data_IF_611259493340
#
_entry.id   IF_611259493340
#
_cell.length_a   1.000
_cell.length_b   1.000
_cell.length_c   1.000
_cell.angle_alpha   90.00
_cell.angle_beta   90.00
_cell.angle_gamma   90.00
#
_symmetry.space_group_name_H-M   'P 1'
#
loop_
_entity.id
_entity.type
_entity.pdbx_description
1 polymer ?
#
# COMPACT_ATOMS: atom_id res chain seq x y z
N UNK A 1 -12.02 -7.65 19.48
CA UNK A 1 -10.41 -7.19 18.99
C UNK A 1 -9.89 -8.52 19.49
N UNK A 2 -9.09 -9.01 20.03
CA UNK A 2 -8.30 -10.42 20.07
C UNK A 2 -9.08 -11.79 19.01
N UNK A 3 -10.55 -11.04 18.71
CA UNK A 3 -11.15 -12.61 17.66
C UNK A 3 -10.42 -12.01 16.55
N UNK A 4 -10.08 -11.14 15.95
CA UNK A 4 -9.65 -10.55 14.45
C UNK A 4 -8.22 -11.33 14.29
N UNK A 5 -7.70 -11.34 15.46
CA UNK A 5 -6.20 -11.87 15.39
C UNK A 5 -5.66 -13.24 15.33
N UNK A 6 -7.01 -13.58 15.89
CA UNK A 6 -7.03 -15.57 16.12
C UNK A 6 -7.13 -16.37 14.73
N UNK A 7 -8.43 -15.21 13.88
CA UNK A 7 -8.23 -15.77 12.63
C UNK A 7 -6.91 -15.90 11.82
N UNK A 8 -6.70 -17.34 11.13
CA UNK A 8 -5.44 -17.19 10.42
C UNK A 8 -5.19 -16.33 8.78
N UNK A 9 -4.52 -16.57 8.45
CA UNK A 9 -4.71 -15.81 7.02
C UNK A 9 -4.24 -16.93 6.38
N UNK A 10 -5.25 -17.20 5.30
CA UNK A 10 -5.70 -18.46 4.23
C UNK A 10 -5.75 -17.91 2.97
N UNK A 11 -4.28 -18.76 2.00
CA UNK A 11 -4.41 -18.53 0.70
C UNK A 11 -4.93 -20.42 -0.18
N UNK A 12 -5.56 -19.69 -1.37
CA UNK A 12 -5.99 -20.45 -1.71
C UNK A 12 -4.99 -21.45 -2.31
N UNK A 13 -4.20 -20.56 -2.94
CA UNK A 13 -3.07 -21.65 -3.49
C UNK A 13 -1.94 -20.76 -3.05
N UNK A 14 -0.56 -21.67 -3.12
CA UNK A 14 0.75 -21.33 -2.84
C UNK A 14 1.48 -20.08 -3.81
N UNK A 15 0.68 -20.38 -5.09
CA UNK A 15 0.97 -19.21 -6.61
C UNK A 15 0.56 -17.76 -5.78
N UNK A 16 -0.50 -17.84 -5.39
CA UNK A 16 -1.19 -16.40 -4.47
C UNK A 16 -0.22 -16.04 -3.28
N UNK A 17 -0.02 -16.75 -2.12
CA UNK A 17 1.08 -16.44 -1.30
C UNK A 17 2.01 -16.28 -1.54
N UNK A 18 3.14 -16.92 -2.88
CA UNK A 18 4.55 -16.27 -2.92
C UNK A 18 3.87 -14.57 -3.66
N UNK A 19 3.35 -14.49 -4.78
CA UNK A 19 2.80 -13.10 -4.97
C UNK A 19 2.80 -12.56 -4.28
N UNK A 20 1.96 -12.35 -3.23
CA UNK A 20 1.68 -11.61 -2.41
C UNK A 20 3.10 -10.83 -1.33
N UNK A 21 4.13 -12.39 -1.04
CA UNK A 21 5.29 -12.29 -0.40
C UNK A 21 6.26 -11.27 -1.54
N UNK A 22 5.88 -12.20 -2.34
CA UNK A 22 6.99 -11.12 -3.50
C UNK A 22 6.88 -9.57 -3.25
N UNK A 23 5.29 -8.73 -3.21
CA UNK A 23 5.35 -7.39 -3.27
C UNK A 23 5.70 -7.07 -2.02
N UNK A 24 5.61 -8.03 -0.87
CA UNK A 24 5.90 -7.23 0.52
C UNK A 24 6.59 -7.43 0.94
N UNK A 25 7.92 -8.30 0.18
CA UNK A 25 9.06 -7.78 0.04
C UNK A 25 9.78 -7.21 -0.51
N UNK A 26 9.54 -6.07 -1.59
CA UNK A 26 9.79 -5.11 -2.25
C UNK A 26 8.83 -4.00 -1.39
N UNK A 27 8.34 -4.02 -0.42
CA UNK A 27 7.44 -3.21 -0.05
C UNK A 27 8.02 -2.10 0.19
N UNK A 28 8.83 -2.20 1.35
CA UNK A 28 9.53 -0.72 1.85
C UNK A 28 10.40 -0.11 0.45
N UNK A 29 10.93 -0.80 -0.57
CA UNK A 29 11.44 0.07 -1.66
C UNK A 29 10.83 0.27 -2.67
N UNK A 30 9.37 0.17 -2.48
CA UNK A 30 7.95 0.31 -3.42
C UNK A 30 7.85 1.56 -3.91
N UNK A 31 7.87 1.93 -5.16
CA UNK A 31 6.86 3.58 -5.42
C UNK A 31 5.41 3.62 -4.90
N UNK A 32 5.05 4.78 -5.94
CA UNK A 32 3.56 4.37 -6.17
C UNK A 32 2.95 3.58 -6.92
N UNK A 33 3.86 3.77 -8.07
CA UNK A 33 2.94 2.23 -8.77
C UNK A 33 2.71 1.13 -8.84
N UNK A 34 3.93 0.98 -7.52
CA UNK A 34 3.84 -0.87 -7.40
C UNK A 34 3.27 -0.87 -6.25
N UNK A 35 3.21 0.07 -5.49
CA UNK A 35 2.10 -0.11 -4.31
C UNK A 35 0.69 0.05 -4.69
N UNK A 36 0.65 0.42 -5.87
CA UNK A 36 -0.96 0.52 -5.96
C UNK A 36 -1.51 -0.82 -7.44
N UNK A 37 0.03 -1.44 -7.78
CA UNK A 37 -0.29 -2.85 -8.03
C UNK A 37 -0.45 -3.55 -7.64
N UNK A 38 0.24 -3.69 -6.00
CA UNK A 38 0.29 -4.52 -4.77
C UNK A 38 -1.32 -4.52 -4.39
N UNK A 39 -2.10 -3.09 -3.89
CA UNK A 39 -3.12 -3.00 -3.64
C UNK A 39 -4.36 -3.65 -4.53
N UNK A 40 -4.27 -3.26 -5.84
CA UNK A 40 -4.88 -3.86 -7.24
C UNK A 40 -5.05 -5.55 -6.78
N UNK A 41 -3.85 -6.14 -6.71
CA UNK A 41 -3.68 -7.73 -6.98
C UNK A 41 -4.25 -7.83 -5.75
N UNK A 42 -4.10 -7.46 -4.60
CA UNK A 42 -5.30 -8.07 -3.16
C UNK A 42 -6.48 -7.74 -3.01
N UNK A 43 -7.41 -6.69 -3.86
CA UNK A 43 -8.33 -7.02 -4.14
C UNK A 43 -8.78 -8.03 -5.12
N UNK A 44 -7.82 -8.09 -6.09
CA UNK A 44 -8.50 -8.99 -7.06
C UNK A 44 -8.33 -10.26 -6.51
N UNK A 45 -7.06 -10.76 -5.95
CA UNK A 45 -7.24 -12.24 -5.04
C UNK A 45 -8.40 -12.32 -4.08
N UNK A 46 -8.89 -11.11 -3.66
CA UNK A 46 -9.93 -11.45 -2.42
C UNK A 46 -11.00 -11.94 -3.21
N UNK A 47 -11.44 -10.43 -4.31
CA UNK A 47 -12.55 -10.83 -4.92
C UNK A 47 -13.04 -12.28 -5.66
N UNK A 48 -11.96 -13.00 -5.89
CA UNK A 48 -11.69 -13.87 -6.70
C UNK A 48 -11.60 -15.20 -5.27
N UNK A 49 -11.89 -14.87 -4.38
CA UNK A 49 -11.52 -15.97 -3.01
C UNK A 49 -10.24 -16.68 -3.38
N UNK A 50 -8.95 -16.02 -3.22
CA UNK A 50 -7.78 -16.81 -3.44
C UNK A 50 -7.52 -16.38 -2.02
N UNK A 51 -7.46 -14.95 -1.43
CA UNK A 51 -7.26 -14.54 -0.36
C UNK A 51 -8.88 -14.56 0.66
N UNK A 52 -8.14 -14.74 2.11
CA UNK A 52 -9.31 -15.02 2.92
C UNK A 52 -9.63 -13.13 3.46
N UNK A 53 -10.74 -13.17 4.49
CA UNK A 53 -10.69 -11.39 4.42
C UNK A 53 -9.83 -11.30 5.14
N UNK A 54 -9.38 -12.03 6.30
CA UNK A 54 -8.21 -11.65 7.54
C UNK A 54 -6.67 -11.32 6.85
N UNK A 55 -6.50 -12.14 5.50
CA UNK A 55 -5.47 -11.85 4.83
C UNK A 55 -5.49 -10.49 4.01
N UNK A 56 -6.53 -10.43 3.39
CA UNK A 56 -6.95 -9.09 2.43
C UNK A 56 -6.79 -7.83 3.20
N UNK A 57 -6.88 -7.87 4.68
CA UNK A 57 -7.32 -6.49 5.15
C UNK A 57 -5.85 -6.45 6.09
N UNK A 58 -5.23 -7.48 6.32
CA UNK A 58 -3.66 -7.66 6.91
C UNK A 58 -2.75 -6.97 5.69
N UNK A 59 -2.48 -7.82 5.12
CA UNK A 59 -1.74 -7.36 3.54
C UNK A 59 -2.21 -5.56 3.01
N UNK A 60 -3.83 -5.79 2.61
CA UNK A 60 -4.11 -4.38 2.65
C UNK A 60 -3.73 -3.00 3.52
N UNK A 61 -3.86 -3.39 5.04
CA UNK A 61 -3.37 -2.11 5.94
C UNK A 61 -1.67 -2.04 5.62
N UNK A 62 -0.82 -2.81 5.30
CA UNK A 62 0.28 -2.70 5.11
C UNK A 62 0.55 -1.82 3.89
N UNK A 63 -0.10 -2.38 2.69
CA UNK A 63 0.22 -1.63 1.40
C UNK A 63 -0.81 -0.08 1.68
N UNK A 64 -1.24 -0.34 2.16
CA UNK A 64 -1.62 1.54 1.93
C UNK A 64 -0.86 2.54 3.35
N UNK A 65 -0.42 1.94 4.16
CA UNK A 65 0.73 2.33 5.05
C UNK A 65 1.77 3.05 4.57
N UNK A 66 2.33 2.10 3.23
CA UNK A 66 3.15 2.63 2.64
C UNK A 66 2.63 3.26 1.43
N UNK A 67 1.21 3.17 0.93
CA UNK A 67 0.87 4.28 -0.13
C UNK A 67 1.25 5.54 0.64
N UNK A 68 0.33 5.83 1.85
CA UNK A 68 -0.06 6.82 2.39
C UNK A 68 1.52 8.06 2.71
N UNK A 69 2.18 7.32 3.47
CA UNK A 69 3.46 7.38 3.44
C UNK A 69 4.57 8.12 2.25
N UNK A 70 4.10 7.20 1.21
CA UNK A 70 4.62 7.96 -0.54
C UNK A 70 3.73 9.51 -0.65
N UNK A 71 2.63 8.83 -0.64
CA UNK A 71 1.87 10.32 -0.77
C UNK A 71 2.14 11.65 0.19
N UNK A 72 1.99 11.18 1.55
CA UNK A 72 2.91 12.34 2.32
C UNK A 72 3.84 12.80 1.59
N UNK A 73 4.86 12.46 1.60
CA UNK A 73 6.42 12.62 0.74
C UNK A 73 6.07 13.32 -0.63
N UNK A 74 5.24 12.95 -1.49
CA UNK A 74 5.12 13.37 -2.62
C UNK A 74 4.86 14.91 -2.54
N UNK A 75 3.45 15.33 -1.38
CA UNK A 75 2.76 16.05 -1.43
C UNK A 75 3.59 17.02 -0.48
N UNK A 76 4.34 16.61 0.60
CA UNK A 76 5.29 17.29 1.12
C UNK A 76 6.66 18.01 0.04
N UNK A 77 7.22 17.36 -0.68
CA UNK A 77 7.67 17.96 -2.02
C UNK A 77 7.18 19.29 -2.47
N UNK A 78 5.91 18.87 -2.97
CA UNK A 78 4.93 19.76 -4.13
C UNK A 78 4.84 20.87 -3.37
N UNK A 79 4.46 20.83 -1.77
CA UNK A 79 4.21 21.92 -1.37
C UNK A 79 5.62 22.89 -0.97
N UNK A 80 6.94 22.46 -0.63
CA UNK A 80 7.62 23.06 -0.54
C UNK A 80 8.13 23.72 -2.07
N UNK A 81 7.52 23.05 -3.22
CA UNK A 81 8.15 23.64 -4.73
C UNK A 81 6.91 24.68 -4.53
N UNK A 82 6.12 24.44 -4.01
CA UNK A 82 4.97 25.55 -4.18
C UNK A 82 5.18 26.50 -3.57
N UNK A 83 5.71 26.73 -2.28
CA UNK A 83 6.20 27.92 -0.85
C UNK A 83 7.45 28.47 -2.09
N UNK A 84 8.46 28.40 -2.71
CA UNK A 84 9.64 28.37 -2.82
C UNK A 84 8.93 29.07 -4.23
N UNK A 85 8.29 28.61 -5.13
CA UNK A 85 7.41 29.30 -6.34
C UNK A 85 7.34 30.71 -6.14
N UNK A 86 5.97 30.70 -4.67
CA UNK A 86 5.01 31.73 -4.62
C UNK A 86 6.01 32.65 -3.75
N UNK A 87 6.91 32.22 -3.18
CA UNK A 87 7.38 33.41 -2.23
C UNK A 87 8.61 34.82 -2.79
N UNK A 88 8.69 34.25 -3.98
CA UNK A 88 9.51 35.18 -5.11
C UNK A 88 8.26 36.15 -5.99
N UNK A 89 7.37 35.29 -6.09
CA UNK A 89 6.05 35.97 -6.17
C UNK A 89 5.54 36.89 -5.54
N UNK A 90 5.64 36.72 -3.85
CA UNK A 90 4.77 37.89 -2.96
C UNK A 90 5.58 38.18 -2.72
N UNK A 91 6.69 38.57 -3.21
CA UNK A 91 7.95 39.83 -3.10
C UNK A 91 7.40 41.02 -3.78
N UNK A 92 6.61 40.71 -5.10
CA UNK A 92 6.40 41.76 -6.08
C UNK A 92 5.35 42.43 -5.32
#
# INVERSE_FOLDING_TARGET
>A
MCEDLKEPIVFKTSEIWVKVHNYLNDLECADILYTCEFLGYLEGAHEAGGINRRGYEFYHTLAMSRFNRLMEENAGIEKQEELVFNQPKGEE
#
